data_IF_769125574669
#
_entry.id   IF_769125574669
#
_cell.length_a   1.000
_cell.length_b   1.000
_cell.length_c   1.000
_cell.angle_alpha   90.00
_cell.angle_beta   90.00
_cell.angle_gamma   90.00
#
_symmetry.space_group_name_H-M   'P 1'
#
loop_
_entity.id
_entity.type
_entity.pdbx_description
1 polymer ?
#
# COMPACT_ATOMS: atom_id res chain seq x y z
N UNK A 1 8.80 26.99 15.32
CA UNK A 1 7.25 26.52 15.11
C UNK A 1 6.57 25.27 16.54
N UNK A 2 5.24 24.91 16.68
CA UNK A 2 5.08 24.13 17.51
C UNK A 2 5.30 22.89 16.44
N UNK A 3 4.96 21.65 17.40
CA UNK A 3 5.06 20.23 16.85
C UNK A 3 4.42 19.95 16.15
N UNK A 4 3.08 20.64 16.74
CA UNK A 4 1.27 20.58 16.38
C UNK A 4 1.19 20.97 14.71
N UNK A 5 1.85 22.26 14.78
CA UNK A 5 1.68 22.96 13.40
C UNK A 5 2.42 22.51 12.38
N UNK A 6 3.57 22.09 12.80
CA UNK A 6 4.68 21.45 12.01
C UNK A 6 3.48 20.01 11.27
N UNK A 7 3.20 18.57 12.17
CA UNK A 7 2.32 18.23 11.93
C UNK A 7 0.85 18.25 10.84
N UNK A 8 0.33 19.26 11.38
CA UNK A 8 -0.97 19.72 10.83
C UNK A 8 -0.51 20.55 8.81
N UNK A 9 0.37 21.06 8.92
CA UNK A 9 1.14 21.30 7.66
C UNK A 9 1.80 20.30 6.95
N UNK A 10 1.94 19.28 7.59
CA UNK A 10 2.70 18.20 6.71
C UNK A 10 1.29 17.60 6.43
N UNK A 11 0.52 16.94 7.11
CA UNK A 11 -0.70 16.36 6.78
C UNK A 11 -1.54 17.25 5.93
N UNK A 12 -1.54 18.34 5.58
CA UNK A 12 -1.81 19.52 4.85
C UNK A 12 -1.28 19.43 3.61
N UNK A 13 -0.18 18.80 3.48
CA UNK A 13 0.73 19.11 1.98
C UNK A 13 0.40 17.49 1.53
N UNK A 14 0.16 17.00 1.95
CA UNK A 14 -0.60 15.29 1.58
C UNK A 14 -2.06 15.20 1.47
N UNK A 15 -2.51 16.24 1.36
CA UNK A 15 -4.22 16.19 1.14
C UNK A 15 -4.70 15.54 1.74
N UNK A 16 -4.60 15.38 3.59
CA UNK A 16 -5.19 14.42 4.29
C UNK A 16 -6.01 15.92 5.21
N UNK A 17 -5.51 16.82 5.39
CA UNK A 17 -6.48 17.99 5.90
C UNK A 17 -6.34 19.04 5.29
N UNK A 18 -7.65 19.55 5.81
CA UNK A 18 -8.35 21.41 4.72
C UNK A 18 -7.95 22.26 6.05
N UNK A 19 -7.10 23.01 5.73
CA UNK A 19 -6.61 24.25 6.80
C UNK A 19 -7.94 25.53 6.45
N UNK A 20 -8.89 25.31 6.89
CA UNK A 20 -9.31 26.58 6.71
C UNK A 20 -9.30 28.36 7.52
N UNK A 21 -9.04 28.65 7.04
CA UNK A 21 -8.81 30.38 8.00
C UNK A 21 -9.68 30.40 8.81
N UNK A 22 -9.04 30.61 10.37
CA UNK A 22 -10.15 31.36 10.91
C UNK A 22 -11.48 29.92 11.18
N UNK A 23 -11.21 28.98 10.87
CA UNK A 23 -12.44 28.11 11.03
C UNK A 23 -12.01 26.71 11.81
N UNK A 24 -10.57 26.43 11.04
CA UNK A 24 -10.28 25.33 12.09
C UNK A 24 -9.21 24.28 10.08
N UNK A 25 -9.10 23.18 11.22
CA UNK A 25 -8.24 21.93 10.59
C UNK A 25 -9.23 21.01 10.42
N UNK A 26 -9.60 20.37 9.28
CA UNK A 26 -10.66 19.29 8.88
C UNK A 26 -10.15 18.22 8.18
N UNK A 27 -10.94 17.17 8.57
CA UNK A 27 -10.17 16.30 7.78
C UNK A 27 -10.91 15.90 6.27
N UNK A 28 -9.81 16.15 5.26
CA UNK A 28 -9.89 16.02 3.69
C UNK A 28 -11.00 15.39 3.34
N UNK A 29 -11.79 14.99 2.62
CA UNK A 29 -12.80 14.65 2.12
C UNK A 29 -12.15 13.47 0.81
N UNK A 30 -12.70 12.90 0.42
CA UNK A 30 -12.05 11.71 -0.73
C UNK A 30 -12.08 12.24 -1.87
N UNK A 31 -10.87 12.89 -2.37
CA UNK A 31 -11.04 12.84 -3.61
C UNK A 31 -11.16 11.78 -5.08
N UNK A 32 -12.07 11.87 -5.93
CA UNK A 32 -11.59 10.38 -6.75
C UNK A 32 -10.63 10.64 -7.74
N UNK A 33 -10.40 12.06 -8.16
CA UNK A 33 -9.25 12.35 -8.98
C UNK A 33 -7.92 12.17 -8.02
N UNK A 34 -7.60 12.54 -6.80
CA UNK A 34 -6.48 11.60 -6.32
C UNK A 34 -6.06 10.73 -5.99
N UNK A 35 -7.32 9.88 -6.06
CA UNK A 35 -7.27 8.16 -5.76
C UNK A 35 -7.05 8.06 -7.02
N UNK A 36 -7.72 8.30 -8.01
CA UNK A 36 -7.06 7.58 -9.46
C UNK A 36 -5.68 7.92 -9.82
N UNK A 37 -5.22 9.27 -9.71
CA UNK A 37 -3.53 9.63 -9.45
C UNK A 37 -2.83 8.34 -8.77
N UNK A 38 -2.87 8.65 -7.75
CA UNK A 38 -2.12 7.57 -6.73
C UNK A 38 -2.26 6.83 -6.84
N UNK A 39 -3.66 5.90 -7.69
CA UNK A 39 -3.67 4.40 -7.81
C UNK A 39 -2.88 4.05 -9.27
N UNK A 40 -2.58 5.20 -10.10
CA UNK A 40 -1.65 5.26 -11.47
C UNK A 40 -0.16 4.79 -10.97
N UNK A 41 -0.10 5.63 -9.98
CA UNK A 41 0.96 5.78 -9.64
C UNK A 41 1.61 4.60 -8.72
N UNK A 42 1.00 3.83 -8.07
CA UNK A 42 1.16 2.87 -7.42
C UNK A 42 1.36 1.66 -8.51
N UNK A 43 0.70 1.27 -9.44
CA UNK A 43 0.62 0.98 -10.98
C UNK A 43 1.59 0.82 -11.33
N UNK A 44 2.23 1.73 -11.44
CA UNK A 44 3.59 2.15 -12.33
C UNK A 44 4.59 1.79 -11.71
N UNK A 45 4.80 2.00 -10.11
CA UNK A 45 5.82 1.62 -9.84
C UNK A 45 5.98 0.10 -9.42
N UNK A 46 4.88 -0.45 -8.82
CA UNK A 46 4.89 -1.72 -8.42
C UNK A 46 4.75 -2.47 -9.72
N UNK A 47 4.40 -2.50 -11.04
CA UNK A 47 4.70 -3.10 -12.04
C UNK A 47 6.14 -3.17 -12.64
N UNK A 48 6.53 -1.89 -12.63
CA UNK A 48 8.77 -1.97 -12.98
C UNK A 48 9.25 -2.38 -11.84
N UNK A 49 8.72 -3.06 -10.17
CA UNK A 49 9.40 -3.43 -9.86
C UNK A 49 9.24 -4.79 -9.75
N UNK A 50 8.09 -5.28 -9.57
CA UNK A 50 7.60 -6.63 -10.14
C UNK A 50 8.91 -7.41 -11.27
N UNK A 51 8.72 -6.46 -12.73
CA UNK A 51 9.46 -7.08 -13.55
C UNK A 51 11.13 -6.95 -13.07
N UNK A 52 11.81 -6.40 -12.40
CA UNK A 52 13.07 -6.19 -11.51
C UNK A 52 13.36 -7.43 -10.85
N UNK A 53 12.30 -7.53 -9.72
CA UNK A 53 12.32 -8.63 -8.93
C UNK A 53 12.16 -10.21 -9.61
N UNK A 54 11.36 -10.43 -10.57
CA UNK A 54 11.52 -11.58 -11.27
C UNK A 54 12.86 -12.13 -12.26
N UNK A 55 12.95 -10.88 -12.71
CA UNK A 55 14.20 -11.05 -13.30
C UNK A 55 15.53 -11.41 -12.38
N UNK A 56 15.65 -11.25 -11.35
CA UNK A 56 16.30 -11.68 -10.37
C UNK A 56 16.75 -11.97 -8.76
N UNK A 57 15.01 -12.36 -8.33
CA UNK A 57 14.78 -12.70 -7.37
C UNK A 57 15.47 -13.89 -6.45
N UNK A 58 15.82 -13.62 -5.48
CA UNK A 58 17.17 -14.92 -4.50
C UNK A 58 15.63 -15.83 -3.77
N UNK A 59 16.44 -17.13 -3.39
CA UNK A 59 15.57 -18.22 -2.23
C UNK A 59 14.86 -17.49 -1.18
N UNK A 60 15.89 -16.60 -0.49
CA UNK A 60 15.82 -16.15 0.57
C UNK A 60 14.21 -14.69 0.33
N UNK A 61 14.47 -14.13 -1.26
CA UNK A 61 13.35 -13.24 -1.18
C UNK A 61 11.77 -14.08 -1.47
N UNK A 62 11.89 -15.01 -1.91
CA UNK A 62 10.94 -15.96 -2.33
C UNK A 62 10.50 -16.79 -0.96
N UNK A 63 11.22 -16.92 0.25
CA UNK A 63 10.84 -17.32 1.23
C UNK A 63 9.84 -16.37 1.94
N UNK A 64 10.57 -14.92 2.10
CA UNK A 64 10.21 -14.14 2.39
C UNK A 64 8.13 -13.92 1.96
N UNK A 65 8.39 -13.52 0.69
CA UNK A 65 6.73 -14.01 0.09
C UNK A 65 6.22 -14.42 0.25
N UNK A 66 6.34 -15.69 0.36
CA UNK A 66 5.81 -17.34 0.62
C UNK A 66 5.24 -17.13 1.90
N UNK A 67 5.87 -16.95 2.91
CA UNK A 67 5.57 -16.84 4.37
C UNK A 67 4.83 -15.59 4.53
N UNK A 68 4.64 -14.51 3.92
CA UNK A 68 3.77 -13.17 4.02
C UNK A 68 2.65 -14.22 3.37
N UNK A 69 2.44 -14.74 2.20
CA UNK A 69 1.14 -14.88 1.67
C UNK A 69 0.71 -16.10 2.72
N UNK A 70 1.36 -17.12 3.37
CA UNK A 70 0.77 -17.75 3.88
C UNK A 70 -0.17 -17.35 5.81
N UNK A 71 0.25 -16.28 5.81
CA UNK A 71 -0.09 -15.65 6.89
C UNK A 71 -1.06 -15.15 6.62
N UNK A 72 -1.18 -13.72 5.25
CA UNK A 72 -2.68 -13.61 4.74
C UNK A 72 -3.37 -14.50 4.36
N UNK A 73 -3.56 -15.72 4.14
CA UNK A 73 -4.11 -17.08 4.12
C UNK A 73 -5.07 -17.33 5.61
N UNK A 74 -4.31 -17.33 6.67
CA UNK A 74 -4.71 -17.58 8.15
C UNK A 74 -5.69 -16.39 8.79
N UNK A 75 -5.26 -14.91 8.13
CA UNK A 75 -5.94 -13.92 8.18
C UNK A 75 -7.97 -14.06 7.54
N UNK A 76 -7.35 -14.42 6.25
CA UNK A 76 -8.66 -14.33 5.93
C UNK A 76 -9.24 -15.42 6.16
N UNK A 77 -9.14 -16.54 6.69
CA UNK A 77 -9.70 -17.44 7.36
C UNK A 77 -10.39 -17.09 8.36
N UNK A 78 -9.48 -16.36 8.99
CA UNK A 78 -10.54 -15.71 10.66
C UNK A 78 -11.02 -14.37 10.36
N UNK A 79 -10.85 -14.24 9.38
CA UNK A 79 -11.48 -12.77 9.00
C UNK A 79 -11.28 -11.32 9.41
N UNK A 80 -9.69 -11.33 9.83
CA UNK A 80 -8.99 -10.42 10.59
C UNK A 80 -8.99 -9.37 9.16
N UNK A 81 -9.47 -8.36 8.66
CA UNK A 81 -9.61 -7.69 7.55
C UNK A 81 -8.53 -6.69 7.67
N UNK A 82 -7.96 -5.96 9.31
CA UNK A 82 -7.54 -5.18 9.78
C UNK A 82 -5.61 -5.96 9.73
N UNK A 83 -5.20 -7.04 10.35
CA UNK A 83 -4.40 -7.70 9.92
C UNK A 83 -3.91 -8.19 8.88
N UNK A 84 -5.18 -8.27 7.95
CA UNK A 84 -4.65 -8.66 6.53
C UNK A 84 -4.18 -7.22 5.86
N UNK A 85 -4.64 -6.04 5.75
CA UNK A 85 -4.71 -5.03 5.43
C UNK A 85 -3.01 -4.64 5.89
N UNK A 86 -2.21 -5.25 6.58
CA UNK A 86 -0.86 -4.90 7.66
C UNK A 86 0.06 -5.81 6.57
N UNK A 87 -0.65 -7.07 6.54
CA UNK A 87 0.22 -8.16 5.68
C UNK A 87 0.31 -7.87 4.16
N UNK A 88 -0.73 -7.23 3.24
CA UNK A 88 -1.04 -6.35 2.45
C UNK A 88 0.05 -5.83 2.14
N UNK A 89 0.34 -4.59 2.86
CA UNK A 89 0.90 -3.56 3.01
C UNK A 89 2.13 -4.13 2.80
N UNK A 90 2.83 -4.83 4.00
CA UNK A 90 3.92 -5.87 3.69
C UNK A 90 4.44 -6.03 2.64
N UNK A 91 3.80 -7.09 2.19
CA UNK A 91 3.64 -7.82 1.00
C UNK A 91 4.35 -6.42 -0.46
N UNK A 92 3.62 -5.69 -0.61
CA UNK A 92 4.18 -4.65 -1.32
C UNK A 92 5.24 -3.70 -1.36
N UNK A 93 5.46 -3.36 0.15
CA UNK A 93 6.78 -3.02 0.34
C UNK A 93 8.10 -3.90 0.42
N UNK A 94 7.35 -5.00 0.11
CA UNK A 94 8.73 -6.26 0.27
C UNK A 94 9.14 -6.27 -0.70
N UNK A 95 8.17 -6.12 -2.09
CA UNK A 95 8.47 -6.38 -3.77
C UNK A 95 9.35 -5.19 -3.80
N UNK A 96 9.32 -3.66 -3.59
CA UNK A 96 9.91 -2.36 -3.69
C UNK A 96 11.33 -3.19 -3.15
N UNK A 97 11.24 -3.19 -1.95
CA UNK A 97 12.66 -3.05 -1.18
C UNK A 97 13.73 -4.14 -2.29
N UNK A 98 13.19 -5.46 -2.31
CA UNK A 98 13.82 -6.05 -3.28
C UNK A 98 14.45 -5.78 -4.94
N UNK A 99 13.98 -4.61 -4.93
CA UNK A 99 14.33 -4.02 -6.12
C UNK A 99 16.15 -3.26 -5.77
N UNK A 100 16.17 -3.13 -4.67
CA UNK A 100 17.40 -2.40 -4.29
C UNK A 100 17.14 -0.94 -4.68
N UNK A 101 16.09 -0.60 -5.40
CA UNK A 101 15.94 0.80 -5.19
C UNK A 101 15.67 1.94 -3.98
N UNK A 102 16.59 2.79 -3.37
CA UNK A 102 16.66 3.13 -2.17
C UNK A 102 15.75 4.08 -1.92
N UNK A 103 15.37 4.80 -2.83
CA UNK A 103 14.22 5.75 -3.03
C UNK A 103 13.03 5.56 -3.16
N UNK A 104 12.69 4.04 -3.90
CA UNK A 104 10.76 3.71 -3.67
C UNK A 104 10.60 3.60 -2.76
N UNK A 105 10.82 3.14 -1.90
CA UNK A 105 9.94 3.07 -0.66
C UNK A 105 9.62 4.36 -0.06
N UNK A 106 10.10 5.81 -0.22
CA UNK A 106 9.55 6.88 0.69
C UNK A 106 8.63 7.46 -0.69
N UNK A 107 8.71 7.02 -1.65
CA UNK A 107 8.65 7.63 -3.30
C UNK A 107 6.57 6.68 -2.85
N UNK A 108 7.00 5.66 -2.43
CA UNK A 108 5.37 4.64 -2.47
C UNK A 108 4.97 5.39 -1.14
N UNK A 109 5.29 5.77 -0.26
CA UNK A 109 5.06 6.13 1.09
C UNK A 109 3.94 7.50 0.93
N UNK A 110 4.64 8.57 0.60
CA UNK A 110 3.86 9.65 0.04
C UNK A 110 2.55 9.36 -1.14
N UNK A 111 3.14 8.70 -2.21
CA UNK A 111 2.22 8.59 -3.65
C UNK A 111 1.16 8.11 -2.76
N UNK A 112 1.07 6.76 -2.31
CA UNK A 112 -0.06 6.03 -1.95
C UNK A 112 -0.78 6.39 -0.65
N UNK A 113 -0.73 7.41 -0.51
CA UNK A 113 -1.62 8.25 0.65
C UNK A 113 -3.02 7.71 0.64
N UNK A 114 -3.81 8.33 -0.52
CA UNK A 114 -4.94 8.40 -1.04
C UNK A 114 -5.45 6.87 -0.92
N UNK A 115 -4.56 6.02 -2.14
CA UNK A 115 -5.01 4.80 -2.09
C UNK A 115 -5.24 4.21 -1.29
N UNK A 116 -4.21 4.13 -0.72
CA UNK A 116 -4.11 3.40 0.91
C UNK A 116 -5.42 3.92 1.94
N UNK A 117 -6.01 4.85 2.12
CA UNK A 117 -7.11 5.26 2.55
C UNK A 117 -8.58 4.83 1.83
N UNK A 118 -8.41 5.01 0.81
CA UNK A 118 -9.38 3.71 0.06
C UNK A 118 -9.61 2.74 0.07
N UNK A 119 -8.86 2.43 -0.03
CA UNK A 119 -8.54 0.35 0.50
C UNK A 119 -9.05 0.05 1.81
N UNK A 120 -8.60 1.34 2.93
CA UNK A 120 -9.43 0.84 4.17
C UNK A 120 -10.97 0.82 4.44
N UNK A 121 -11.38 1.01 3.53
CA UNK A 121 -13.12 1.45 3.33
C UNK A 121 -13.38 0.33 2.78
N UNK A 122 -12.55 -0.35 1.56
CA UNK A 122 -12.89 -1.24 0.04
C UNK A 122 -12.65 -2.94 0.90
N UNK A 123 -11.66 -2.62 1.73
CA UNK A 123 -11.45 -4.15 2.00
C UNK A 123 -12.14 -4.84 2.83
N UNK A 124 -12.95 -4.40 3.99
CA UNK A 124 -14.05 -4.83 4.90
C UNK A 124 -15.17 -5.20 3.82
N UNK A 125 -15.39 -4.63 2.96
CA UNK A 125 -16.48 -5.17 1.57
C UNK A 125 -16.56 -7.35 1.85
N UNK A 126 -17.49 -7.82 1.83
CA UNK A 126 -17.25 -9.27 1.57
C UNK A 126 -16.49 -9.75 0.54
N UNK A 127 -16.09 -10.67 0.46
CA UNK A 127 -15.31 -10.83 -0.93
C UNK A 127 -13.48 -10.53 -1.25
N UNK A 128 -13.91 -9.52 -0.65
CA UNK A 128 -12.47 -8.53 -1.20
C UNK A 128 -11.13 -8.72 -0.64
N UNK A 129 -10.90 -9.04 0.51
CA UNK A 129 -9.57 -9.63 0.88
C UNK A 129 -9.55 -10.97 0.66
N UNK A 130 -10.35 -11.86 0.13
CA UNK A 130 -10.27 -13.28 -0.60
C UNK A 130 -10.01 -13.17 -2.17
N UNK A 131 -10.48 -12.26 -2.83
CA UNK A 131 -9.66 -11.72 -4.22
C UNK A 131 -8.58 -10.69 -4.20
N UNK A 132 -8.29 -10.05 -3.30
CA UNK A 132 -7.08 -9.39 -2.75
C UNK A 132 -5.75 -10.75 -3.18
N UNK A 133 -6.21 -11.44 -1.83
CA UNK A 133 -5.04 -13.12 -1.89
C UNK A 133 -5.66 -13.54 -2.74
N UNK A 134 -6.17 -13.62 -3.72
CA UNK A 134 -6.11 -14.66 -5.42
C UNK A 134 -5.06 -13.63 -6.10
N UNK A 135 -5.15 -12.47 -6.06
CA UNK A 135 -3.96 -11.41 -6.54
C UNK A 135 -2.91 -11.39 -6.16
N UNK A 136 -2.33 -11.94 -5.12
CA UNK A 136 -1.61 -11.84 -4.56
C UNK A 136 -0.90 -13.65 -4.73
N UNK A 137 -1.47 -14.47 -4.96
CA UNK A 137 -1.17 -15.81 -5.33
C UNK A 137 -1.03 -15.32 -6.89
N UNK A 138 -1.51 -14.55 -7.60
CA UNK A 138 -1.22 -14.72 -9.31
C UNK A 138 0.59 -14.13 -8.98
N UNK A 139 0.55 -12.44 -8.15
CA UNK A 139 1.79 -11.96 -8.61
C UNK A 139 3.15 -13.03 -7.82
N UNK A 140 2.90 -13.76 -6.84
CA UNK A 140 4.23 -14.58 -6.60
C UNK A 140 4.05 -15.71 -7.69
N UNK A 141 3.30 -16.08 -8.08
CA UNK A 141 3.53 -17.33 -9.42
C UNK A 141 4.31 -16.66 -10.36
N UNK A 142 3.76 -15.59 -10.68
CA UNK A 142 4.51 -14.50 -11.60
C UNK A 142 5.91 -14.24 -11.57
N UNK A 143 6.39 -13.94 -10.00
CA UNK A 143 7.61 -14.19 -9.65
C UNK A 143 8.33 -15.24 -9.57
N UNK A 144 7.51 -15.84 -9.59
CA UNK A 144 8.25 -17.53 -9.41
C UNK A 144 9.22 -18.55 -10.68
N UNK A 145 8.34 -17.39 -11.91
CA UNK A 145 8.75 -18.28 -12.93
C UNK A 145 9.64 -17.63 -14.19
#
# INVERSE_FOLDING_TARGET
>A
RSPVSEAVARLAAEGLVDVVPQSGTFVARFSMAEIRESAFLREALEVAAVEVVAAGVTEDQLVLLRRNLRMQELLVADRDVAGFYQLDRQMHEMILSFTGHRRLAGLAETSWVHVNRARQLILPHPGRIEATLDEHHAILAAIEL
#
